data_IF_015681168539
#
_entry.id   IF_015681168539
#
_cell.length_a   1.000
_cell.length_b   1.000
_cell.length_c   1.000
_cell.angle_alpha   90.00
_cell.angle_beta   90.00
_cell.angle_gamma   90.00
#
_symmetry.space_group_name_H-M   'P 1'
#
loop_
_entity.id
_entity.type
_entity.pdbx_description
1 polymer ?
#
# COMPACT_ATOMS: atom_id res chain seq x y z
N UNK A 1 8.06 15.12 -12.80
CA UNK A 1 7.79 14.92 -11.48
C UNK A 1 7.52 13.54 -11.03
N UNK A 2 8.13 13.09 -10.24
CA UNK A 2 8.05 11.99 -9.58
C UNK A 2 6.70 11.51 -9.41
N UNK A 3 6.35 10.12 -9.78
CA UNK A 3 4.63 9.90 -9.35
C UNK A 3 4.65 8.85 -8.64
N UNK A 4 5.78 8.74 -7.72
CA UNK A 4 6.01 8.13 -6.33
C UNK A 4 4.48 8.81 -5.62
N UNK A 5 4.09 7.22 -4.82
CA UNK A 5 2.67 7.33 -4.18
C UNK A 5 1.48 7.35 -4.93
N UNK A 6 1.61 7.69 -6.32
CA UNK A 6 0.57 7.77 -7.14
C UNK A 6 -0.66 6.45 -6.90
N UNK A 7 -2.04 6.66 -6.64
CA UNK A 7 -2.82 4.97 -6.78
C UNK A 7 -2.74 5.36 -8.32
N UNK A 8 -2.74 3.62 -8.28
CA UNK A 8 -3.18 3.32 -10.09
C UNK A 8 -4.18 2.49 -9.69
N UNK A 9 -4.60 1.27 -8.64
CA UNK A 9 -6.00 1.15 -8.85
C UNK A 9 -6.45 0.93 -7.35
N UNK A 10 -7.04 0.74 -7.09
CA UNK A 10 -8.01 -0.10 -6.04
C UNK A 10 -8.92 -0.97 -6.15
N UNK A 11 -8.81 -2.09 -5.53
CA UNK A 11 -10.21 -2.99 -5.40
C UNK A 11 -10.11 -4.05 -4.43
N UNK A 12 -11.03 -4.95 -4.24
CA UNK A 12 -11.54 -5.57 -3.04
C UNK A 12 -10.69 -6.82 -2.91
N UNK A 13 -10.15 -6.98 -1.83
CA UNK A 13 -8.98 -8.06 -1.72
C UNK A 13 -9.37 -9.29 -0.43
N UNK A 14 -9.25 -10.18 -0.18
CA UNK A 14 -9.04 -10.64 1.25
C UNK A 14 -7.27 -11.03 1.53
N UNK A 15 -7.45 -10.54 2.94
CA UNK A 15 -5.62 -10.68 3.15
C UNK A 15 -6.18 -11.29 4.53
N UNK A 16 -4.83 -12.11 4.70
CA UNK A 16 -4.55 -12.77 6.22
C UNK A 16 -4.08 -11.61 7.58
N UNK A 17 -5.05 -11.74 8.56
CA UNK A 17 -4.76 -10.86 9.43
C UNK A 17 -3.40 -11.91 9.75
N UNK A 18 -2.77 -10.77 11.63
CA UNK A 18 -1.66 -11.50 11.80
C UNK A 18 -2.01 -13.18 12.51
N UNK A 19 -3.05 -13.70 12.83
CA UNK A 19 -3.46 -14.77 13.27
C UNK A 19 -3.52 -15.99 11.95
N UNK A 20 -3.61 -15.34 10.82
CA UNK A 20 -3.33 -16.12 9.72
C UNK A 20 -5.40 -16.39 9.12
N UNK A 21 -5.92 -15.10 9.68
CA UNK A 21 -7.48 -15.79 9.47
C UNK A 21 -7.78 -14.60 8.46
N UNK A 22 -8.75 -15.09 7.38
CA UNK A 22 -8.94 -14.66 6.76
C UNK A 22 -10.13 -13.13 6.99
N UNK A 23 -9.88 -11.90 6.63
CA UNK A 23 -10.28 -10.51 6.76
C UNK A 23 -10.61 -9.88 5.20
N UNK A 24 -11.28 -9.43 5.23
CA UNK A 24 -11.87 -8.43 3.73
C UNK A 24 -10.57 -6.99 4.55
N UNK A 25 -10.61 -6.43 2.90
CA UNK A 25 -9.51 -5.58 2.71
C UNK A 25 -9.46 -5.31 1.34
N UNK A 26 -8.99 -3.68 1.61
CA UNK A 26 -8.49 -3.24 0.06
C UNK A 26 -7.37 -3.37 -0.53
N UNK A 27 -6.90 -3.72 -1.56
CA UNK A 27 -5.71 -3.60 -2.34
C UNK A 27 -5.66 -2.47 -3.08
N UNK A 28 -4.82 -1.85 -2.71
CA UNK A 28 -4.79 -0.16 -3.25
C UNK A 28 -2.89 -0.30 -3.79
N UNK A 29 -2.57 0.10 -5.07
CA UNK A 29 -1.94 -0.58 -6.28
C UNK A 29 -1.34 0.97 -6.53
N UNK A 30 0.16 1.22 -5.95
CA UNK A 30 0.69 2.60 -6.60
C UNK A 30 1.94 2.69 -7.27
N UNK A 31 2.56 3.44 -7.14
CA UNK A 31 3.75 3.64 -7.69
C UNK A 31 4.74 3.71 -7.22
N UNK A 32 6.32 3.39 -7.14
CA UNK A 32 8.00 3.33 -6.52
C UNK A 32 7.95 4.50 -7.00
N UNK A 33 9.38 5.40 -6.55
CA UNK A 33 9.85 6.43 -7.19
C UNK A 33 10.63 6.16 -8.80
N UNK A 34 10.89 4.63 -8.23
CA UNK A 34 11.22 4.04 -9.83
C UNK A 34 10.78 3.69 -10.95
N UNK A 35 9.45 4.01 -10.69
CA UNK A 35 8.02 3.46 -11.90
C UNK A 35 7.86 2.56 -11.60
N UNK A 36 8.28 1.53 -10.71
CA UNK A 36 7.76 0.00 -10.40
C UNK A 36 6.29 0.01 -9.62
N UNK A 37 5.70 -1.05 -10.26
CA UNK A 37 4.25 -0.80 -9.42
C UNK A 37 4.36 -1.95 -8.45
N UNK A 38 3.66 -1.55 -7.14
CA UNK A 38 3.40 -1.99 -6.22
C UNK A 38 2.23 -2.10 -4.87
N UNK A 39 1.82 -2.68 -3.76
CA UNK A 39 1.05 -2.00 -3.42
C UNK A 39 0.50 -2.50 -1.85
N UNK A 40 -0.48 -1.93 -0.88
CA UNK A 40 -0.47 -2.08 0.01
C UNK A 40 -2.09 -2.93 0.18
N UNK A 41 -2.16 -3.62 0.99
CA UNK A 41 -3.71 -4.04 1.86
C UNK A 41 -3.95 -3.67 3.12
N UNK A 42 -5.19 -2.81 2.74
CA UNK A 42 -5.90 -2.40 3.91
C UNK A 42 -7.08 -2.75 4.48
N UNK A 43 -7.31 -3.33 5.39
CA UNK A 43 -8.38 -3.83 6.23
C UNK A 43 -9.20 -2.42 6.40
N UNK A 44 -10.80 -3.77 5.42
CA UNK A 44 -11.90 -2.80 5.21
C UNK A 44 -12.04 -1.92 6.89
N UNK A 45 -12.26 -2.72 7.78
CA UNK A 45 -12.97 -1.58 9.29
C UNK A 45 -12.13 -0.58 9.42
N UNK A 46 -10.53 -0.42 8.88
CA UNK A 46 -9.98 0.64 8.44
C UNK A 46 -9.08 1.22 7.44
N UNK A 47 -10.49 1.25 6.71
CA UNK A 47 -9.93 2.06 5.42
C UNK A 47 -10.61 3.15 5.27
N UNK A 48 -9.75 4.13 5.29
CA UNK A 48 -9.63 5.47 5.44
C UNK A 48 -8.83 6.32 4.57
N UNK A 49 -8.37 7.28 4.02
CA UNK A 49 -7.91 8.17 3.24
C UNK A 49 -6.49 8.46 3.61
N UNK A 50 -6.96 8.92 5.34
CA UNK A 50 -5.39 8.89 6.18
C UNK A 50 -4.82 7.31 6.18
N UNK A 51 -5.60 6.62 6.62
CA UNK A 51 -4.88 5.12 6.88
C UNK A 51 -4.13 4.60 5.53
N UNK A 52 -4.62 4.66 4.06
CA UNK A 52 -4.17 4.26 2.83
C UNK A 52 -2.97 5.29 2.52
N UNK A 53 -2.99 6.64 3.02
CA UNK A 53 -1.66 7.36 2.29
C UNK A 53 -0.72 7.23 3.43
N UNK A 54 -0.72 6.86 5.02
CA UNK A 54 0.21 6.17 5.90
C UNK A 54 0.66 4.88 5.39
N UNK A 55 -0.16 4.27 5.28
CA UNK A 55 0.41 2.71 4.54
C UNK A 55 0.96 3.07 3.15
N UNK A 56 1.06 3.94 2.38
CA UNK A 56 1.68 4.29 1.22
C UNK A 56 3.19 5.05 1.47
N UNK A 57 3.10 5.99 2.54
CA UNK A 57 4.48 6.58 3.14
C UNK A 57 4.79 5.85 3.83
N UNK A 58 4.41 4.73 4.09
CA UNK A 58 5.77 3.66 4.76
C UNK A 58 6.26 2.66 3.87
N UNK A 59 5.49 2.36 3.12
CA UNK A 59 6.05 1.33 1.96
C UNK A 59 6.85 2.15 1.38
N UNK A 60 6.58 3.56 0.65
CA UNK A 60 7.68 3.98 0.14
C UNK A 60 8.95 4.48 1.16
N UNK A 61 8.78 4.81 2.54
CA UNK A 61 9.90 4.54 3.22
C UNK A 61 10.93 3.59 3.23
N UNK A 62 10.56 2.45 3.37
CA UNK A 62 10.78 1.34 3.46
C UNK A 62 11.66 0.65 2.11
N UNK A 63 10.90 1.53 0.96
CA UNK A 63 11.66 1.07 -0.23
C UNK A 63 12.99 1.87 -0.37
N UNK A 64 12.99 3.33 0.14
CA UNK A 64 14.23 4.28 0.42
C UNK A 64 15.17 3.55 1.33
N UNK A 65 14.75 2.95 2.00
CA UNK A 65 15.99 2.48 3.43
C UNK A 65 16.79 1.48 2.79
N UNK A 66 15.58 0.42 2.08
CA UNK A 66 16.45 -0.51 1.15
C UNK A 66 17.13 -0.27 -0.27
N UNK A 67 16.86 0.38 -1.01
CA UNK A 67 17.47 1.16 -2.49
C UNK A 67 18.68 2.22 -1.74
N UNK A 68 19.07 2.50 -0.43
CA UNK A 68 19.90 3.30 -0.19
C UNK A 68 19.71 5.05 -0.49
N UNK A 69 18.58 4.80 -0.71
CA UNK A 69 18.30 6.83 -0.82
C UNK A 69 17.63 7.09 0.42
#
# INVERSE_FOLDING_TARGET
MSEAGKIIRIRDWTMLDELGNPVDAKRVSFWYPDGMPTHVDVPVRTFTADNVRAAIEEALAAWREVMGE
#
